data_IF_608052630708
#
_entry.id   IF_608052630708
#
_cell.length_a   1.000
_cell.length_b   1.000
_cell.length_c   1.000
_cell.angle_alpha   90.00
_cell.angle_beta   90.00
_cell.angle_gamma   90.00
#
_symmetry.space_group_name_H-M   'P 1'
#
loop_
_entity.id
_entity.type
_entity.pdbx_description
1 polymer ?
#
# COMPACT_ATOMS: atom_id res chain seq x y z
N UNK A 1 -39.51 -11.11 13.83
CA UNK A 1 -39.45 -9.43 12.94
C UNK A 1 -38.03 -8.94 13.05
N UNK A 2 -37.13 -9.20 11.35
CA UNK A 2 -35.67 -8.65 11.86
C UNK A 2 -35.58 -7.31 11.03
N UNK A 3 -35.42 -6.31 11.90
CA UNK A 3 -34.91 -4.64 12.03
C UNK A 3 -33.98 -5.22 10.71
N UNK A 4 -34.68 -4.28 9.35
CA UNK A 4 -33.99 -4.15 8.34
C UNK A 4 -32.90 -3.12 8.61
N UNK A 5 -31.64 -3.09 8.00
CA UNK A 5 -30.55 -1.87 8.46
C UNK A 5 -31.12 -0.91 7.23
N UNK A 6 -31.31 1.08 7.75
CA UNK A 6 -30.98 1.55 6.33
C UNK A 6 -29.60 1.59 5.82
N UNK A 7 -29.97 1.74 4.25
CA UNK A 7 -29.06 2.56 3.87
C UNK A 7 -28.29 3.83 4.54
N UNK A 8 -26.76 3.65 4.55
CA UNK A 8 -26.08 4.71 4.60
C UNK A 8 -26.37 5.88 3.90
N UNK A 9 -26.81 6.81 4.27
CA UNK A 9 -26.33 8.21 2.78
C UNK A 9 -24.99 8.80 2.72
N UNK A 10 -24.72 8.53 1.00
CA UNK A 10 -22.98 8.92 0.74
C UNK A 10 -22.69 10.33 1.24
N UNK A 11 -21.88 10.22 1.60
CA UNK A 11 -20.89 11.43 2.14
C UNK A 11 -20.78 12.54 0.87
N UNK A 12 -21.32 13.99 0.41
CA UNK A 12 -21.55 14.24 -0.60
C UNK A 12 -20.40 15.22 -1.12
N UNK A 13 -19.49 14.90 -2.32
CA UNK A 13 -18.45 15.51 -2.93
C UNK A 13 -17.76 16.48 -2.15
N UNK A 14 -16.22 16.63 -2.56
CA UNK A 14 -15.68 18.08 -2.33
C UNK A 14 -16.37 18.92 -3.24
N UNK A 15 -16.88 20.62 -2.88
CA UNK A 15 -17.50 21.33 -3.87
C UNK A 15 -16.67 21.73 -5.10
N UNK A 16 -16.81 21.84 -6.61
CA UNK A 16 -15.85 22.24 -7.21
C UNK A 16 -15.14 23.89 -6.98
N UNK A 17 -13.89 23.44 -7.20
CA UNK A 17 -13.12 25.02 -7.19
C UNK A 17 -11.67 24.46 -6.31
N UNK A 18 -10.87 24.91 -7.14
CA UNK A 18 -9.53 24.61 -7.09
C UNK A 18 -8.80 23.58 -6.13
N UNK A 19 -8.67 22.30 -6.49
CA UNK A 19 -7.85 21.31 -6.07
C UNK A 19 -6.95 21.82 -5.08
N UNK A 20 -7.02 21.44 -3.62
CA UNK A 20 -5.46 21.94 -2.81
C UNK A 20 -4.08 20.85 -3.20
N UNK A 21 -4.19 19.71 -3.61
CA UNK A 21 -3.69 19.03 -4.18
C UNK A 21 -2.35 19.53 -4.99
N UNK A 22 -2.52 20.55 -6.01
CA UNK A 22 -1.81 20.97 -7.11
C UNK A 22 -1.55 22.47 -6.69
N UNK A 23 -1.49 22.95 -5.54
CA UNK A 23 -1.48 24.16 -5.04
C UNK A 23 0.03 24.90 -5.22
N UNK A 24 0.69 23.79 -5.40
CA UNK A 24 1.93 24.31 -4.98
C UNK A 24 2.56 23.08 -6.51
N UNK A 25 3.21 24.60 -7.42
CA UNK A 25 3.60 23.75 -8.62
C UNK A 25 4.85 23.06 -8.35
N UNK A 26 5.81 23.49 -7.57
CA UNK A 26 7.16 22.24 -7.49
C UNK A 26 6.66 21.13 -6.53
N UNK A 27 5.26 20.26 -6.09
CA UNK A 27 5.19 19.64 -5.01
C UNK A 27 4.42 18.60 -6.71
N UNK A 28 4.97 17.23 -6.16
CA UNK A 28 4.51 15.84 -6.97
C UNK A 28 3.48 15.37 -5.65
N UNK A 29 2.57 15.17 -6.21
CA UNK A 29 0.94 14.25 -5.47
C UNK A 29 0.76 13.10 -5.82
N UNK A 30 0.92 12.19 -4.53
CA UNK A 30 0.55 10.69 -4.46
C UNK A 30 -0.42 10.37 -3.67
N UNK A 31 -1.55 9.71 -3.86
CA UNK A 31 -2.83 9.61 -2.89
C UNK A 31 -2.52 8.62 -2.26
N UNK A 32 -2.86 7.69 -1.45
CA UNK A 32 -3.18 6.52 -1.19
C UNK A 32 -4.09 5.57 -1.65
N UNK A 33 -3.28 4.48 -2.39
CA UNK A 33 -3.94 3.24 -3.58
C UNK A 33 -3.75 2.01 -2.51
N UNK A 34 -3.41 2.46 -1.00
CA UNK A 34 -3.19 0.67 -0.17
C UNK A 34 -2.40 -0.55 -0.79
N UNK A 35 -3.31 -1.53 -0.59
CA UNK A 35 -2.49 -2.84 -1.07
C UNK A 35 -3.86 -4.02 -1.92
N UNK A 36 -3.44 -4.88 -2.15
CA UNK A 36 -4.12 -5.81 -3.33
C UNK A 36 -5.30 -6.25 -2.12
N UNK A 37 -5.18 -6.84 -1.00
CA UNK A 37 -6.08 -7.39 -0.42
C UNK A 37 -7.39 -6.59 0.16
N UNK A 38 -6.87 -5.27 0.95
CA UNK A 38 -7.46 -4.66 1.16
C UNK A 38 -7.55 -2.80 0.91
N UNK A 39 -8.67 -2.15 0.53
CA UNK A 39 -10.15 -2.40 0.97
C UNK A 39 -10.64 -3.14 -0.44
N UNK A 40 -10.10 -3.93 -1.63
CA UNK A 40 -10.57 -4.34 -2.37
C UNK A 40 -10.32 -3.04 -3.77
N UNK A 41 -10.21 -3.82 -4.81
CA UNK A 41 -9.68 -2.46 -6.38
C UNK A 41 -10.62 -1.55 -6.61
N UNK A 42 -12.23 -2.28 -6.94
CA UNK A 42 -13.11 -1.40 -7.10
C UNK A 42 -13.64 -0.03 -6.14
N UNK A 43 -13.25 -0.59 -4.54
CA UNK A 43 -13.48 -0.06 -3.27
C UNK A 43 -12.57 1.19 -3.66
N UNK A 44 -11.38 0.88 -3.71
CA UNK A 44 -10.37 2.11 -4.05
C UNK A 44 -10.31 2.85 -4.84
N UNK A 45 -10.23 2.43 -6.21
CA UNK A 45 -10.12 3.17 -7.28
C UNK A 45 -11.33 4.28 -6.97
N UNK A 46 -13.02 3.81 -6.46
CA UNK A 46 -13.79 4.85 -6.26
C UNK A 46 -13.60 5.73 -5.04
N UNK A 47 -11.91 5.73 -3.88
CA UNK A 47 -11.72 5.83 -3.10
C UNK A 47 -10.74 7.24 -3.82
N UNK A 48 -10.12 6.57 -4.50
CA UNK A 48 -9.18 7.47 -4.85
C UNK A 48 -10.04 9.12 -6.09
N UNK A 49 -10.99 8.41 -7.41
CA UNK A 49 -11.52 9.22 -8.14
C UNK A 49 -12.35 10.52 -6.80
N UNK A 50 -12.93 9.75 -5.49
CA UNK A 50 -13.40 10.91 -4.71
C UNK A 50 -12.52 11.97 -3.72
N UNK A 51 -11.55 11.30 -3.99
CA UNK A 51 -10.52 12.22 -3.06
C UNK A 51 -9.60 13.09 -4.73
N UNK A 52 -9.96 13.14 -5.55
CA UNK A 52 -9.60 13.95 -7.01
C UNK A 52 -7.99 13.34 -7.25
N UNK A 53 -7.66 11.81 -7.85
CA UNK A 53 -7.19 11.50 -8.27
C UNK A 53 -6.43 11.88 -9.73
N UNK A 54 -8.04 12.43 -10.38
CA UNK A 54 -7.48 13.09 -11.51
C UNK A 54 -6.56 14.41 -11.58
N UNK A 55 -6.78 15.29 -10.63
CA UNK A 55 -6.11 16.24 -10.16
C UNK A 55 -4.67 16.17 -9.38
N UNK A 56 -4.34 14.63 -9.09
CA UNK A 56 -2.96 14.39 -8.34
C UNK A 56 -2.05 13.82 -9.73
N UNK A 57 -0.91 13.63 -9.31
CA UNK A 57 0.27 13.22 -10.02
C UNK A 57 0.37 11.51 -10.21
N UNK A 58 -0.70 10.82 -9.23
CA UNK A 58 -1.14 9.55 -9.15
C UNK A 58 -1.23 9.32 -8.13
N UNK A 59 -0.95 7.65 -7.64
CA UNK A 59 -1.29 6.87 -6.20
C UNK A 59 0.22 5.99 -5.76
N UNK A 60 0.20 5.91 -4.63
CA UNK A 60 1.16 5.11 -4.09
C UNK A 60 0.59 3.54 -3.54
N UNK A 61 1.13 2.82 -3.72
CA UNK A 61 1.13 1.47 -3.01
C UNK A 61 2.15 0.69 -1.96
N UNK A 62 1.81 -0.11 -1.13
CA UNK A 62 2.58 -0.93 -0.88
C UNK A 62 3.10 -0.38 0.51
N UNK A 63 2.70 0.82 0.96
CA UNK A 63 3.26 1.60 2.22
C UNK A 63 2.59 0.76 3.03
N UNK A 64 3.65 0.92 4.00
CA UNK A 64 3.63 -0.08 5.49
C UNK A 64 3.02 -1.90 5.30
N UNK A 65 3.46 -2.22 3.76
CA UNK A 65 3.12 -3.57 2.98
C UNK A 65 4.36 -3.81 3.21
N UNK A 66 4.22 -5.16 2.77
CA UNK A 66 5.59 -6.08 2.66
C UNK A 66 5.21 -6.86 1.20
N UNK A 67 4.46 -6.75 0.06
CA UNK A 67 4.09 -7.53 -1.47
C UNK A 67 5.53 -7.28 -1.98
N UNK A 68 5.81 -8.62 -2.82
CA UNK A 68 6.66 -8.12 -3.79
C UNK A 68 6.91 -7.02 -4.83
N UNK A 69 7.90 -6.49 -5.35
CA UNK A 69 7.68 -5.60 -6.47
C UNK A 69 6.85 -5.95 -7.40
N UNK A 70 6.92 -7.25 -8.40
CA UNK A 70 6.15 -7.46 -8.77
C UNK A 70 4.71 -7.20 -8.71
N UNK A 71 4.58 -7.92 -7.35
CA UNK A 71 3.55 -7.98 -7.08
C UNK A 71 2.25 -6.74 -7.17
N UNK A 72 3.36 -5.24 -6.88
CA UNK A 72 2.96 -4.31 -5.85
C UNK A 72 2.41 -3.46 -7.58
N UNK A 73 3.42 -4.14 -8.65
CA UNK A 73 3.56 -3.76 -10.03
C UNK A 73 1.92 -3.77 -10.51
N UNK A 74 1.91 -5.27 -10.59
CA UNK A 74 0.24 -5.86 -11.00
C UNK A 74 -0.81 -5.51 -10.21
N UNK A 75 -0.77 -5.17 -9.24
CA UNK A 75 -1.81 -4.62 -7.85
C UNK A 75 -1.95 -3.08 -8.44
N UNK A 76 -0.78 -2.43 -8.88
CA UNK A 76 -1.06 -0.86 -9.36
C UNK A 76 -1.65 -0.68 -10.74
N UNK A 77 -1.24 -1.72 -11.41
CA UNK A 77 -1.69 -1.45 -13.22
C UNK A 77 -2.83 -1.70 -12.74
N UNK A 78 -3.55 -2.88 -12.29
CA UNK A 78 -4.78 -3.38 -11.84
C UNK A 78 -5.63 -1.89 -11.74
N UNK A 79 -5.01 -1.50 -10.48
CA UNK A 79 -6.17 -0.07 -9.75
C UNK A 79 -5.95 0.82 -10.74
N UNK A 80 -5.02 1.38 -11.56
CA UNK A 80 -4.65 2.09 -12.46
C UNK A 80 -5.85 2.27 -13.82
N UNK A 81 -6.23 0.82 -14.25
CA UNK A 81 -7.31 0.65 -15.15
C UNK A 81 -8.55 0.37 -14.49
N UNK A 82 -8.67 0.21 -13.00
CA UNK A 82 -10.28 0.27 -12.86
C UNK A 82 -10.28 2.01 -12.71
N UNK A 83 -9.10 2.66 -11.80
CA UNK A 83 -9.56 4.40 -11.97
C UNK A 83 -9.97 4.81 -13.24
N UNK A 84 -9.29 4.33 -14.62
CA UNK A 84 -9.78 4.81 -16.03
C UNK A 84 -11.18 4.12 -16.26
N UNK A 85 -11.15 2.53 -15.66
CA UNK A 85 -12.89 2.05 -16.24
C UNK A 85 -14.01 3.16 -15.22
N UNK A 86 -13.81 3.09 -14.06
CA UNK A 86 -14.58 4.00 -13.36
C UNK A 86 -14.95 5.60 -13.68
N UNK A 87 -13.67 6.20 -14.00
CA UNK A 87 -14.11 7.70 -14.69
C UNK A 87 -14.73 7.62 -16.05
N UNK A 88 -14.84 6.58 -16.88
CA UNK A 88 -15.25 6.66 -18.07
C UNK A 88 -16.84 5.86 -17.83
N UNK A 89 -17.30 5.12 -17.19
CA UNK A 89 -18.50 4.40 -17.20
C UNK A 89 -19.64 5.16 -15.77
N UNK A 90 -18.85 5.93 -15.32
CA UNK A 90 -19.79 6.16 -13.87
C UNK A 90 -19.75 5.02 -12.74
N UNK A 91 -19.38 3.97 -12.99
CA UNK A 91 -19.83 2.84 -12.32
C UNK A 91 -18.97 2.46 -11.22
N UNK A 92 -18.90 2.14 -9.94
CA UNK A 92 -18.36 1.63 -8.75
C UNK A 92 -17.26 0.11 -9.28
N UNK A 93 -18.10 -0.16 -10.01
CA UNK A 93 -17.18 -1.83 -10.61
C UNK A 93 -16.67 -1.73 -11.95
N UNK A 94 -15.39 -2.52 -11.72
CA UNK A 94 -14.40 -2.33 -12.89
C UNK A 94 -14.40 -3.68 -14.04
N UNK A 95 -15.74 -4.19 -14.74
CA UNK A 95 -15.61 -5.49 -15.38
C UNK A 95 -14.63 -4.72 -16.47
N UNK A 96 -13.85 -6.48 -16.53
CA UNK A 96 -12.79 -6.48 -17.73
C UNK A 96 -13.13 -6.38 -19.18
N UNK A 97 -14.18 -6.54 -19.35
CA UNK A 97 -14.95 -6.04 -20.87
C UNK A 97 -14.86 -5.05 -21.08
N UNK A 98 -14.71 -4.25 -20.18
CA UNK A 98 -14.62 -2.41 -20.74
C UNK A 98 -13.44 -2.13 -21.01
N UNK A 99 -13.24 -1.15 -22.14
CA UNK A 99 -11.87 -0.75 -22.48
C UNK A 99 -11.31 -0.18 -21.77
N UNK A 100 -10.19 -0.09 -21.41
CA UNK A 100 -9.19 0.84 -20.57
C UNK A 100 -8.87 1.86 -21.35
N UNK A 101 -9.28 3.07 -21.37
CA UNK A 101 -8.39 4.38 -21.97
C UNK A 101 -6.81 4.38 -20.63
N UNK A 102 -5.89 4.08 -21.50
CA UNK A 102 -4.97 4.50 -21.05
C UNK A 102 -4.43 6.04 -20.87
N UNK A 103 -4.98 6.97 -21.40
CA UNK A 103 -4.62 8.11 -21.07
C UNK A 103 -5.49 8.80 -19.58
N UNK A 104 -5.98 8.02 -18.76
CA UNK A 104 -6.88 8.14 -18.19
C UNK A 104 -6.43 7.08 -16.64
N UNK A 105 -4.77 6.56 -16.92
CA UNK A 105 -4.78 5.83 -16.43
C UNK A 105 -3.93 6.64 -15.20
N UNK A 106 -3.98 6.98 -14.00
CA UNK A 106 -3.36 7.40 -13.25
C UNK A 106 -1.68 6.64 -13.07
N UNK A 107 -0.83 7.04 -13.08
CA UNK A 107 0.39 6.85 -12.55
C UNK A 107 0.78 6.44 -11.28
N UNK A 108 1.99 5.85 -10.42
CA UNK A 108 1.92 5.51 -9.18
C UNK A 108 3.18 4.93 -8.86
N UNK A 109 3.83 5.31 -7.25
CA UNK A 109 5.46 5.08 -6.87
C UNK A 109 4.82 3.92 -5.76
N UNK A 110 5.79 3.32 -6.20
CA UNK A 110 6.00 1.36 -5.39
C UNK A 110 6.76 1.86 -3.91
N UNK A 111 6.22 1.94 -2.17
CA UNK A 111 7.08 1.31 -1.10
C UNK A 111 7.83 0.50 -1.18
N UNK A 112 9.10 0.21 -1.62
CA UNK A 112 10.25 -0.86 -1.37
C UNK A 112 10.77 -0.76 -0.54
N UNK A 113 10.71 -0.21 0.71
CA UNK A 113 11.18 -0.54 2.08
C UNK A 113 11.33 -1.82 2.48
N UNK A 114 10.74 -2.30 2.55
CA UNK A 114 10.62 -3.08 3.53
C UNK A 114 10.19 -5.38 2.41
N UNK A 115 10.17 -4.98 1.23
CA UNK A 115 9.62 -5.85 0.32
C UNK A 115 10.47 -7.21 -0.26
N UNK A 116 11.76 -6.91 -0.15
CA UNK A 116 12.53 -7.58 -0.65
C UNK A 116 12.42 -8.49 -0.71
N UNK A 117 11.72 -9.57 0.30
CA UNK A 117 11.23 -10.93 0.80
C UNK A 117 9.88 -11.14 0.05
N UNK A 118 9.18 -10.63 -0.01
CA UNK A 118 7.72 -10.82 -0.07
C UNK A 118 7.02 -10.54 1.23
N UNK A 119 5.67 -10.07 1.07
CA UNK A 119 4.52 -10.80 2.02
C UNK A 119 5.07 -11.96 3.14
N UNK A 120 4.79 -11.87 4.48
CA UNK A 120 5.67 -12.88 5.54
C UNK A 120 4.00 -14.04 5.78
N UNK A 121 4.32 -15.60 5.51
CA UNK A 121 3.42 -16.44 5.52
C UNK A 121 3.82 -17.54 6.87
N UNK A 122 3.06 -16.93 8.16
CA UNK A 122 3.31 -17.48 9.34
C UNK A 122 3.06 -18.99 9.07
N UNK A 123 4.35 -20.19 9.84
CA UNK A 123 4.29 -21.12 9.40
C UNK A 123 3.05 -21.68 10.90
N UNK A 124 3.09 -21.38 11.99
CA UNK A 124 1.89 -21.21 13.01
C UNK A 124 1.24 -20.68 13.16
N UNK A 125 -0.18 -21.03 13.46
CA UNK A 125 -1.77 -20.48 13.59
C UNK A 125 -1.16 -19.61 14.53
N UNK A 126 -2.36 -18.58 14.25
CA UNK A 126 -2.69 -17.17 15.46
C UNK A 126 -3.85 -16.92 15.35
N UNK A 127 -4.61 -16.43 16.41
CA UNK A 127 -5.39 -15.67 16.52
C UNK A 127 -6.12 -14.20 15.51
N UNK A 128 -4.87 -13.57 15.68
CA UNK A 128 -4.57 -12.28 14.71
C UNK A 128 -2.68 -12.80 14.15
N UNK A 129 -2.78 -13.08 13.50
CA UNK A 129 -1.47 -13.49 12.95
C UNK A 129 -0.22 -11.68 12.75
N UNK A 130 -0.82 -10.90 12.72
CA UNK A 130 -0.22 -9.37 12.58
C UNK A 130 0.52 -9.48 11.74
N UNK A 131 0.30 -9.83 10.47
CA UNK A 131 1.29 -10.48 9.54
C UNK A 131 2.64 -9.17 9.13
N UNK A 132 1.44 -7.68 9.30
CA UNK A 132 2.03 -6.83 9.01
C UNK A 132 2.88 -6.34 9.82
N UNK A 133 2.80 -6.87 11.41
CA UNK A 133 3.83 -5.84 12.46
C UNK A 133 5.00 -7.10 12.95
N UNK A 134 6.16 -6.55 12.45
CA UNK A 134 7.09 -7.34 12.28
C UNK A 134 7.66 -8.44 11.92
N UNK A 135 6.86 -8.70 10.61
CA UNK A 135 7.38 -9.92 10.10
C UNK A 135 8.80 -10.17 10.14
N UNK A 136 8.94 -11.51 10.79
CA UNK A 136 10.63 -12.04 10.52
C UNK A 136 11.00 -12.54 9.23
N UNK A 137 12.27 -12.31 9.31
CA UNK A 137 13.01 -12.76 7.59
C UNK A 137 12.61 -11.70 6.64
N UNK A 138 12.08 -10.60 6.88
CA UNK A 138 12.02 -9.76 5.92
C UNK A 138 13.22 -9.03 5.45
N UNK A 139 13.13 -8.77 4.30
CA UNK A 139 14.41 -7.68 4.10
C UNK A 139 14.22 -6.55 3.39
N UNK A 140 14.78 -5.32 3.01
CA UNK A 140 14.60 -4.12 2.23
C UNK A 140 14.79 -4.85 0.64
N UNK A 141 13.66 -4.09 -0.27
CA UNK A 141 13.48 -4.28 -1.43
C UNK A 141 14.77 -3.38 -2.44
N UNK A 142 14.22 -3.50 -3.85
CA UNK A 142 14.77 -2.48 -4.50
C UNK A 142 15.17 -0.96 -3.64
N UNK A 143 16.14 -0.60 -4.28
CA UNK A 143 16.43 1.07 -3.63
C UNK A 143 15.92 1.85 -4.19
N UNK A 144 15.32 3.45 -3.85
CA UNK A 144 14.85 4.28 -4.57
C UNK A 144 15.52 4.50 -5.75
N UNK A 145 14.70 4.50 -6.57
CA UNK A 145 14.78 4.95 -8.40
C UNK A 145 13.59 5.11 -9.25
N UNK A 146 13.66 5.95 -10.24
CA UNK A 146 13.02 6.48 -11.20
C UNK A 146 12.58 5.58 -12.40
N UNK A 147 13.90 5.03 -12.66
CA UNK A 147 14.14 3.89 -13.59
C UNK A 147 13.65 2.19 -13.40
N UNK A 148 12.41 2.16 -13.12
CA UNK A 148 11.48 1.25 -13.03
C UNK A 148 11.47 0.29 -14.10
N UNK A 149 11.53 0.41 -15.06
CA UNK A 149 11.35 0.05 -16.38
C UNK A 149 10.23 -0.41 -16.36
N UNK A 150 8.88 0.12 -15.87
CA UNK A 150 7.40 0.03 -15.99
C UNK A 150 6.53 1.38 -16.27
N UNK A 151 6.00 1.38 -17.78
CA UNK A 151 5.32 2.62 -17.74
C UNK A 151 4.56 3.70 -17.19
N UNK A 152 4.23 3.13 -16.07
CA UNK A 152 2.75 3.19 -14.90
C UNK A 152 3.55 3.65 -13.40
N UNK A 153 4.76 3.14 -13.42
CA UNK A 153 5.65 3.00 -12.31
C UNK A 153 6.49 4.29 -12.22
N UNK A 154 6.54 5.75 -12.19
CA UNK A 154 7.14 6.57 -11.82
C UNK A 154 8.30 6.77 -10.57
N UNK A 155 8.46 5.59 -9.61
CA UNK A 155 9.32 5.33 -8.60
C UNK A 155 9.32 4.41 -7.74
N UNK A 156 10.77 3.93 -7.69
CA UNK A 156 10.30 3.02 -6.68
C UNK A 156 10.96 3.51 -5.15
N UNK A 157 10.57 3.67 -4.07
CA UNK A 157 10.74 4.48 -2.88
C UNK A 157 10.95 3.98 -1.81
N UNK A 158 11.31 4.63 -0.61
CA UNK A 158 11.24 3.88 0.63
C UNK A 158 10.66 4.56 1.48
N UNK A 159 9.38 4.68 1.71
CA UNK A 159 8.44 5.31 1.94
C UNK A 159 8.27 4.79 3.84
N UNK A 160 8.18 3.81 3.74
CA UNK A 160 8.11 3.38 5.03
C UNK A 160 9.04 3.33 5.50
N UNK A 161 9.67 3.30 7.33
CA UNK A 161 10.96 3.01 7.59
C UNK A 161 11.83 2.00 7.79
N UNK A 162 12.69 1.15 7.20
CA UNK A 162 12.62 0.00 7.27
C UNK A 162 13.65 -0.57 8.45
N UNK A 163 14.10 0.14 9.61
CA UNK A 163 14.78 0.06 11.29
C UNK A 163 13.80 0.37 12.36
N UNK A 164 12.34 1.07 12.36
CA UNK A 164 11.28 1.17 12.90
C UNK A 164 10.24 0.19 12.89
N UNK A 165 9.74 -0.35 14.58
CA UNK A 165 9.11 -1.11 14.85
C UNK A 165 7.86 -1.05 14.10
N UNK A 166 7.21 -2.16 13.39
CA UNK A 166 5.55 -1.67 13.58
C UNK A 166 4.87 -2.01 14.80
N UNK A 167 4.71 -2.30 15.85
CA UNK A 167 4.62 -2.15 17.56
C UNK A 167 5.05 -3.51 17.61
N UNK A 168 4.06 -3.47 19.38
CA UNK A 168 3.75 -4.75 19.88
C UNK A 168 3.19 -5.75 19.15
N UNK A 169 3.86 -6.90 18.43
CA UNK A 169 3.03 -7.67 18.17
C UNK A 169 3.04 -9.41 18.86
N UNK A 170 2.02 -8.74 19.71
CA UNK A 170 1.68 -10.52 20.34
C UNK A 170 0.96 -11.81 19.70
N UNK A 171 0.89 -11.13 18.28
CA UNK A 171 -0.18 -12.26 17.96
C UNK A 171 -1.47 -12.91 18.10
N UNK A 172 -2.44 -12.26 18.80
CA UNK A 172 -3.23 -12.58 19.27
C UNK A 172 -2.71 -13.32 21.02
N UNK A 173 -2.05 -13.57 21.25
CA UNK A 173 -1.63 -13.84 22.62
C UNK A 173 -1.69 -13.00 23.84
N UNK A 174 -1.92 -13.85 24.70
CA UNK A 174 -1.61 -12.80 26.15
C UNK A 174 -0.67 -12.25 26.62
N UNK A 175 0.55 -12.71 26.19
CA UNK A 175 2.36 -12.76 26.67
C UNK A 175 2.68 -10.98 26.34
N UNK A 176 3.39 -10.37 26.53
CA UNK A 176 4.09 -9.11 25.99
C UNK A 176 5.22 -9.62 25.07
N UNK A 177 5.52 -10.93 25.03
CA UNK A 177 6.56 -10.80 24.12
C UNK A 177 5.87 -11.26 22.15
N UNK A 178 6.77 -10.96 21.42
CA UNK A 178 6.35 -11.69 19.94
C UNK A 178 6.58 -12.90 19.94
N UNK A 179 5.36 -14.17 19.97
CA UNK A 179 6.07 -15.27 19.98
C UNK A 179 6.83 -15.99 18.61
N UNK A 180 6.88 -14.68 17.92
CA UNK A 180 7.98 -15.18 16.46
C UNK A 180 9.55 -14.65 16.87
N UNK A 181 9.68 -13.84 17.74
CA UNK A 181 11.01 -13.00 17.82
C UNK A 181 11.54 -13.11 19.02
N UNK A 182 10.82 -14.01 20.30
CA UNK A 182 11.55 -14.03 21.67
C UNK A 182 11.59 -12.98 22.08
N UNK A 183 10.76 -11.49 21.87
CA UNK A 183 11.31 -10.31 22.61
C UNK A 183 9.81 -9.38 22.41
N UNK A 184 10.29 -8.86 23.52
CA UNK A 184 8.88 -7.82 23.62
C UNK A 184 9.32 -6.85 22.52
N UNK A 185 8.83 -6.35 21.56
CA UNK A 185 9.47 -5.72 20.52
C UNK A 185 9.20 -4.03 20.88
N UNK A 186 9.86 -3.15 20.51
CA UNK A 186 9.55 -1.82 20.32
C UNK A 186 8.19 -1.22 19.89
N UNK A 187 8.37 0.13 20.67
CA UNK A 187 6.63 0.18 20.45
C UNK A 187 6.62 1.13 18.43
N UNK A 188 5.54 1.29 18.41
CA UNK A 188 5.26 1.78 16.74
C UNK A 188 6.25 3.30 16.53
N UNK A 189 6.81 2.50 15.34
CA UNK A 189 7.92 4.29 15.44
C UNK A 189 8.85 4.20 15.65
N UNK A 190 9.26 3.39 16.76
CA UNK A 190 10.48 3.28 17.64
C UNK A 190 11.93 2.64 17.04
N UNK A 191 12.71 3.29 16.78
CA UNK A 191 14.16 2.56 16.41
C UNK A 191 14.24 1.35 16.59
N UNK A 192 14.58 0.25 16.20
CA UNK A 192 14.87 -1.31 16.57
C UNK A 192 16.57 -1.02 15.71
N UNK A 193 17.37 -1.69 16.38
CA UNK A 193 18.50 -1.94 15.76
C UNK A 193 18.80 -3.07 15.01
N UNK A 194 17.91 -4.40 15.88
CA UNK A 194 18.04 -5.54 15.62
C UNK A 194 17.52 -5.95 14.60
N UNK A 195 16.51 -5.47 14.00
CA UNK A 195 14.92 -5.41 13.21
C UNK A 195 15.93 -4.42 11.55
N UNK A 196 16.30 -3.36 12.02
CA UNK A 196 16.90 -2.70 10.59
C UNK A 196 18.02 -3.76 10.14
N UNK A 197 19.33 -4.04 11.07
CA UNK A 197 20.44 -5.40 10.88
C UNK A 197 19.70 -6.27 10.17
N UNK A 198 18.67 -7.12 10.43
CA UNK A 198 18.07 -8.09 9.61
C UNK A 198 17.83 -8.17 8.72
N UNK A 199 16.75 -6.63 8.39
CA UNK A 199 16.43 -6.01 6.78
C UNK A 199 17.68 -5.97 6.08
N UNK A 200 18.57 -5.82 6.72
CA UNK A 200 19.70 -5.10 5.74
C UNK A 200 20.42 -6.29 5.61
N UNK A 201 19.80 -7.10 6.42
CA UNK A 201 21.25 -8.42 5.54
C UNK A 201 20.10 -9.64 5.03
N UNK A 202 18.89 -9.22 4.49
CA UNK A 202 18.10 -10.01 3.68
C UNK A 202 17.73 -9.26 2.88
N UNK A 203 18.35 -8.46 2.53
CA UNK A 203 18.00 -7.32 1.42
C UNK A 203 18.02 -8.17 0.07
N UNK A 204 16.72 -7.42 -1.04
CA UNK A 204 17.08 -8.25 -2.03
C UNK A 204 16.76 -7.18 -2.78
N UNK A 205 17.33 -6.77 -4.00
CA UNK A 205 18.51 -7.42 -3.88
C UNK A 205 19.86 -6.89 -3.14
N UNK A 206 20.72 -7.61 -3.20
CA UNK A 206 21.67 -7.49 -1.98
C UNK A 206 22.49 -6.13 -2.18
N UNK A 207 22.39 -5.42 -0.75
CA UNK A 207 22.92 -4.14 -0.53
C UNK A 207 24.84 -4.10 -0.80
N UNK A 208 25.24 -3.18 -1.32
CA UNK A 208 26.61 -3.34 -1.48
C UNK A 208 27.28 -2.57 -0.41
#
# INVERSE_FOLDING_TARGET
MRQGRLPRPALPGPPAGRSSLKSNPRTAVYLDGSQDFWPGTDVMARRLIAAGIEEADGFFVNTAGFERTDESVEYGKALSACVSVQLSTGRDACPKDVPVDRSRMPHFVIDTARNGQGSWEPAKKYDDPQVWCNPPGRGVGPRPTTATGEELVDAYLWIARPGTSGGRCRRGTDGEKDPERGVVSPELGEWWADLALERAKNANPPLR
#
